data_IF_015650981980
#
_entry.id   IF_015650981980
#
_cell.length_a   1.000
_cell.length_b   1.000
_cell.length_c   1.000
_cell.angle_alpha   90.00
_cell.angle_beta   90.00
_cell.angle_gamma   90.00
#
_symmetry.space_group_name_H-M   'P 1'
#
loop_
_entity.id
_entity.type
_entity.pdbx_description
1 polymer ?
#
# COMPACT_ATOMS: atom_id res chain seq x y z
N UNK A 1 36.80 -25.00 31.11
CA UNK A 1 35.75 -25.07 30.51
C UNK A 1 34.56 -24.07 30.97
N UNK A 2 34.63 -23.17 31.26
CA UNK A 2 34.26 -21.93 31.32
C UNK A 2 33.81 -20.75 30.39
N UNK A 3 34.87 -21.40 29.09
CA UNK A 3 34.55 -20.06 28.18
C UNK A 3 33.71 -20.18 26.52
N UNK A 4 33.38 -21.84 26.85
CA UNK A 4 32.32 -22.74 25.39
C UNK A 4 30.89 -22.31 25.76
N UNK A 5 30.59 -22.08 27.42
CA UNK A 5 29.63 -22.02 28.02
C UNK A 5 28.69 -20.57 27.76
N UNK A 6 29.64 -19.99 27.52
CA UNK A 6 29.39 -18.16 28.11
C UNK A 6 28.86 -17.93 26.54
N UNK A 7 29.75 -17.94 25.28
CA UNK A 7 29.74 -18.51 24.27
C UNK A 7 28.52 -18.71 23.40
N UNK A 8 27.74 -19.88 24.06
CA UNK A 8 26.19 -20.11 23.56
C UNK A 8 25.20 -19.96 24.21
N UNK A 9 25.51 -19.36 25.56
CA UNK A 9 24.65 -18.10 26.14
C UNK A 9 24.24 -17.15 25.55
N UNK A 10 25.41 -16.14 24.60
CA UNK A 10 25.35 -14.84 23.64
C UNK A 10 24.70 -15.20 23.08
N UNK A 11 25.01 -16.68 21.87
CA UNK A 11 24.71 -17.07 20.43
C UNK A 11 22.73 -17.25 20.89
N UNK A 12 22.65 -17.19 22.25
CA UNK A 12 21.13 -17.62 22.21
C UNK A 12 20.41 -16.37 22.55
N UNK A 13 20.80 -15.50 23.47
CA UNK A 13 20.45 -14.32 23.72
C UNK A 13 20.48 -13.17 22.58
N UNK A 14 21.42 -13.64 21.64
CA UNK A 14 21.50 -13.04 20.24
C UNK A 14 20.42 -13.67 19.03
N UNK A 15 20.10 -14.85 19.09
CA UNK A 15 19.13 -15.22 18.35
C UNK A 15 17.61 -15.20 18.68
N UNK A 16 17.29 -14.60 20.23
CA UNK A 16 16.20 -14.12 20.71
C UNK A 16 16.27 -12.76 20.67
N UNK A 17 17.09 -12.04 20.66
CA UNK A 17 16.70 -10.36 19.92
C UNK A 17 16.56 -10.29 18.53
N UNK A 18 17.19 -10.90 17.77
CA UNK A 18 17.24 -11.31 16.27
C UNK A 18 15.57 -11.50 16.14
N UNK A 19 14.97 -12.56 16.77
CA UNK A 19 13.57 -13.24 16.51
C UNK A 19 12.39 -12.07 17.03
N UNK A 20 12.68 -11.56 17.89
CA UNK A 20 12.28 -10.30 18.65
C UNK A 20 11.81 -9.00 17.60
N UNK A 21 13.02 -8.88 17.06
CA UNK A 21 13.03 -7.62 16.14
C UNK A 21 12.38 -7.99 15.01
N UNK A 22 12.65 -8.84 14.72
CA UNK A 22 12.01 -9.71 13.29
C UNK A 22 10.57 -9.75 13.24
N UNK A 23 9.77 -10.49 14.66
CA UNK A 23 8.82 -10.61 14.91
C UNK A 23 7.90 -9.60 15.20
N UNK A 24 8.51 -7.97 15.24
CA UNK A 24 7.83 -6.45 15.25
C UNK A 24 7.91 -5.93 14.77
N UNK A 25 9.09 -6.04 13.34
CA UNK A 25 9.31 -5.05 12.87
C UNK A 25 8.98 -5.46 11.26
N UNK A 26 8.58 -6.72 11.17
CA UNK A 26 7.72 -7.19 9.78
C UNK A 26 6.35 -6.92 9.65
N UNK A 27 5.55 -6.99 10.89
CA UNK A 27 4.28 -6.16 10.68
C UNK A 27 4.38 -4.81 10.45
N UNK A 28 5.11 -4.42 11.32
CA UNK A 28 5.34 -2.51 10.99
C UNK A 28 5.36 -2.38 9.30
N UNK A 29 6.31 -2.93 8.71
CA UNK A 29 6.98 -2.43 7.59
C UNK A 29 5.56 -3.02 6.39
N UNK A 30 4.73 -4.29 6.78
CA UNK A 30 3.98 -4.47 5.93
C UNK A 30 2.69 -3.55 6.04
N UNK A 31 2.51 -2.97 7.01
CA UNK A 31 1.44 -1.40 7.96
C UNK A 31 1.96 -0.33 6.65
N UNK A 32 3.08 -0.55 7.12
CA UNK A 32 4.35 0.79 6.68
C UNK A 32 3.40 1.11 4.53
N UNK A 33 4.10 -0.50 4.18
CA UNK A 33 4.48 -0.41 2.42
C UNK A 33 2.43 -0.28 2.34
N UNK A 34 1.77 -0.56 2.84
CA UNK A 34 0.41 -0.96 2.50
C UNK A 34 -0.51 0.96 2.73
N UNK A 35 0.40 1.81 3.73
CA UNK A 35 -0.27 3.28 3.51
C UNK A 35 0.66 3.86 2.67
N UNK A 36 2.17 3.39 2.30
CA UNK A 36 2.91 4.11 0.90
C UNK A 36 1.91 3.96 -0.19
N UNK A 37 1.01 2.35 -0.30
CA UNK A 37 0.53 2.21 -1.79
C UNK A 37 -0.59 3.19 -1.81
N UNK A 38 -1.79 2.95 -0.79
CA UNK A 38 -2.67 4.32 -0.85
C UNK A 38 -2.16 5.72 -0.95
N UNK A 39 -1.29 5.85 -0.58
CA UNK A 39 -0.85 7.39 -0.20
C UNK A 39 -0.16 8.16 -1.67
N UNK A 40 -0.02 6.76 -2.54
CA UNK A 40 0.38 7.13 -3.93
C UNK A 40 -0.89 7.22 -5.05
N UNK A 41 -1.82 6.29 -4.68
CA UNK A 41 -2.73 6.31 -5.19
C UNK A 41 -3.58 7.45 -5.01
N UNK A 42 -3.43 8.26 -3.57
CA UNK A 42 -4.25 9.11 -3.53
C UNK A 42 -3.90 10.56 -4.11
N UNK A 43 -2.32 10.68 -3.77
CA UNK A 43 -1.88 11.80 -4.82
C UNK A 43 -2.29 11.57 -6.44
N UNK A 44 -2.38 10.24 -6.64
CA UNK A 44 -2.39 10.57 -8.42
C UNK A 44 -3.71 10.96 -8.47
N UNK A 45 -5.15 10.45 -7.82
CA UNK A 45 -6.48 11.11 -7.97
C UNK A 45 -6.69 12.40 -7.58
N UNK A 46 -5.62 12.93 -6.74
CA UNK A 46 -5.27 14.28 -6.25
C UNK A 46 -5.20 14.91 -8.01
N UNK A 47 -3.91 14.47 -8.16
CA UNK A 47 -3.95 15.13 -10.13
C UNK A 47 -4.64 15.10 -10.96
N UNK A 48 -5.54 13.75 -11.01
CA UNK A 48 -6.91 13.28 -11.39
C UNK A 48 -7.75 14.76 -11.76
N UNK A 49 -7.84 14.96 -10.41
CA UNK A 49 -9.16 15.85 -10.16
C UNK A 49 -8.63 16.81 -10.71
N UNK A 50 -7.35 17.41 -10.44
CA UNK A 50 -6.83 18.85 -10.80
C UNK A 50 -7.01 19.08 -12.29
N UNK A 51 -6.58 18.13 -13.61
CA UNK A 51 -6.83 17.89 -14.52
C UNK A 51 -7.90 17.95 -15.08
N UNK A 52 -9.36 17.27 -14.40
CA UNK A 52 -10.42 17.29 -14.69
C UNK A 52 -11.12 18.58 -13.96
N UNK A 53 -10.67 19.46 -13.33
CA UNK A 53 -11.35 20.44 -12.97
C UNK A 53 -12.51 20.47 -11.75
N UNK A 54 -12.16 19.29 -11.04
CA UNK A 54 -13.29 18.73 -10.05
C UNK A 54 -11.91 19.05 -8.82
N UNK A 55 -13.11 18.51 -7.20
CA UNK A 55 -12.41 18.35 -6.17
C UNK A 55 -12.20 16.76 -5.91
N UNK A 56 -10.99 16.59 -5.45
CA UNK A 56 -10.93 15.18 -4.82
C UNK A 56 -10.89 14.89 -3.11
N UNK A 57 -12.45 14.37 -3.10
CA UNK A 57 -12.51 13.66 -1.76
C UNK A 57 -11.75 13.06 -0.85
N UNK A 58 -11.98 11.64 -1.38
CA UNK A 58 -11.30 10.88 -0.71
C UNK A 58 -11.27 9.37 -1.31
N UNK A 59 -9.94 8.88 -1.27
CA UNK A 59 -10.06 7.30 -1.88
C UNK A 59 -10.40 5.89 -0.51
N UNK A 60 -11.92 5.89 -1.13
CA UNK A 60 -12.27 4.44 -0.08
C UNK A 60 -11.32 3.17 -0.65
N UNK A 61 -11.58 2.50 0.14
CA UNK A 61 -10.98 1.13 -0.07
C UNK A 61 -11.56 0.16 0.88
N UNK A 62 -12.07 -1.11 0.15
CA UNK A 62 -12.19 -2.42 1.23
C UNK A 62 -11.68 -3.26 1.00
N UNK A 63 -11.47 -3.89 2.47
CA UNK A 63 -10.42 -5.18 2.12
C UNK A 63 -11.09 -7.08 2.01
N UNK A 64 -10.95 -7.22 1.16
CA UNK A 64 -11.46 -8.74 1.23
C UNK A 64 -10.59 -9.92 1.14
N UNK A 65 -9.94 -10.54 2.08
CA UNK A 65 -9.02 -11.54 1.88
C UNK A 65 -7.39 -10.48 1.36
N UNK A 66 -6.57 -10.68 0.23
CA UNK A 66 -5.79 -10.18 -0.06
C UNK A 66 -5.87 -9.33 -1.21
N UNK A 67 -7.17 -8.75 -1.60
CA UNK A 67 -7.80 -7.80 -2.62
C UNK A 67 -8.13 -6.63 -1.91
N UNK A 68 -7.45 -5.20 -2.06
CA UNK A 68 -8.27 -4.23 -1.88
C UNK A 68 -8.30 -3.68 -3.17
N UNK A 69 -9.95 -3.42 -2.87
CA UNK A 69 -10.67 -2.69 -3.69
C UNK A 69 -10.85 -0.82 -3.43
N UNK A 70 -10.16 -0.53 -4.66
CA UNK A 70 -9.72 1.41 -4.28
C UNK A 70 -10.90 1.82 -5.42
N UNK A 71 -11.38 2.75 -4.19
CA UNK A 71 -12.75 3.62 -4.97
C UNK A 71 -12.19 4.93 -4.47
N UNK A 72 -11.81 5.33 -5.43
CA UNK A 72 -11.89 7.28 -5.78
C UNK A 72 -12.74 8.10 -5.78
N UNK A 73 -13.26 8.89 -4.96
CA UNK A 73 -14.33 9.46 -4.96
C UNK A 73 -13.76 11.28 -5.17
N UNK A 74 -14.56 11.98 -6.47
CA UNK A 74 -14.55 12.95 -7.09
C UNK A 74 -16.30 14.29 -6.75
N UNK A 75 -15.89 14.97 -6.34
CA UNK A 75 -16.90 15.82 -6.27
C UNK A 75 -16.89 17.11 -7.48
N UNK A 76 -17.55 17.76 -8.17
CA UNK A 76 -17.96 19.15 -8.36
C UNK A 76 -18.47 19.82 -7.14
N UNK A 77 -17.28 21.31 -7.06
CA UNK A 77 -17.33 21.90 -5.93
C UNK A 77 -18.59 22.57 -5.76
N UNK A 78 -19.81 21.65 -6.10
CA UNK A 78 -21.13 22.13 -5.69
C UNK A 78 -21.43 20.12 -4.79
N UNK A 79 -20.55 19.74 -4.04
CA UNK A 79 -21.29 19.07 -3.49
C UNK A 79 -21.56 17.52 -4.31
N UNK A 80 -21.95 17.91 -5.24
CA UNK A 80 -22.68 16.71 -6.44
C UNK A 80 -21.19 15.80 -6.54
N UNK A 81 -21.62 14.61 -6.87
CA UNK A 81 -20.74 13.55 -7.06
C UNK A 81 -19.87 13.31 -8.84
N UNK A 82 -18.72 13.74 -8.70
CA UNK A 82 -18.03 13.95 -10.29
C UNK A 82 -17.73 12.66 -10.65
N UNK A 83 -18.26 11.99 -12.36
CA UNK A 83 -17.35 11.09 -12.71
C UNK A 83 -16.61 11.08 -13.73
N UNK A 84 -15.42 10.68 -12.79
CA UNK A 84 -13.85 11.29 -13.55
C UNK A 84 -13.42 9.66 -13.95
N UNK A 85 -12.88 10.19 -15.68
CA UNK A 85 -12.28 8.71 -16.26
C UNK A 85 -10.60 8.58 -15.31
N UNK A 86 -10.59 7.73 -14.52
CA UNK A 86 -8.86 8.12 -13.84
C UNK A 86 -8.20 6.96 -14.59
N UNK A 87 -8.73 5.92 -15.34
CA UNK A 87 -8.20 4.53 -16.12
C UNK A 87 -7.25 4.26 -14.88
N UNK A 88 -6.45 3.41 -15.86
CA UNK A 88 -5.72 2.85 -14.18
C UNK A 88 -4.53 3.69 -13.83
N UNK A 89 -4.32 5.03 -13.35
CA UNK A 89 -3.50 5.80 -12.80
C UNK A 89 -3.31 5.49 -11.32
N UNK A 90 -4.47 5.00 -10.63
CA UNK A 90 -3.55 5.07 -8.97
C UNK A 90 -3.16 3.45 -9.47
N UNK A 91 -3.53 2.76 -10.03
CA UNK A 91 -2.76 1.61 -9.93
C UNK A 91 -1.36 1.97 -10.59
N UNK A 92 -1.33 2.33 -12.05
CA UNK A 92 0.12 2.74 -11.98
C UNK A 92 1.58 3.49 -11.06
N UNK A 93 0.46 4.48 -10.00
CA UNK A 93 0.78 5.13 -8.75
C UNK A 93 1.41 3.98 -8.00
N UNK A 94 0.93 3.10 -7.40
CA UNK A 94 0.99 1.85 -7.04
C UNK A 94 2.34 1.09 -7.81
N UNK A 95 1.88 0.63 -8.79
CA UNK A 95 3.18 -0.10 -9.38
C UNK A 95 4.46 0.58 -9.56
N UNK A 96 4.51 1.85 -9.61
CA UNK A 96 5.36 2.58 -9.93
C UNK A 96 6.74 2.50 -8.44
N UNK A 97 5.54 2.55 -6.98
CA UNK A 97 6.56 2.65 -6.12
C UNK A 97 7.43 1.49 -5.58
N UNK A 98 6.68 0.34 -5.91
CA UNK A 98 7.36 -1.05 -5.97
C UNK A 98 7.87 -1.65 -6.75
N UNK A 99 8.02 -0.91 -7.63
CA UNK A 99 9.33 -1.78 -9.14
C UNK A 99 8.44 -3.04 -9.59
N UNK A 100 6.71 -2.51 -9.34
CA UNK A 100 5.94 -3.40 -9.98
C UNK A 100 5.76 -3.90 -11.60
N UNK A 101 5.49 -4.82 -12.31
CA UNK A 101 4.80 -4.37 -13.41
C UNK A 101 4.14 -3.57 -13.45
N UNK A 102 3.94 -3.06 -14.45
CA UNK A 102 2.47 -1.95 -14.81
C UNK A 102 0.99 -3.14 -14.98
N UNK A 103 -0.01 -2.45 -14.40
CA UNK A 103 -0.81 -3.45 -14.32
C UNK A 103 -1.48 -4.31 -15.80
N UNK A 104 -1.53 -5.12 -15.78
CA UNK A 104 -1.81 -5.66 -17.52
C UNK A 104 -3.47 -6.01 -17.02
N UNK A 105 -4.61 -4.96 -16.75
CA UNK A 105 -5.76 -5.95 -16.39
C UNK A 105 -6.29 -4.24 -15.14
N UNK A 106 -7.46 -4.89 -14.58
CA UNK A 106 -8.12 -4.09 -13.36
C UNK A 106 -7.40 -3.88 -12.32
N UNK A 107 -6.28 -4.89 -12.23
CA UNK A 107 -5.89 -4.84 -10.44
C UNK A 107 -4.49 -5.04 -10.70
N UNK A 108 -3.21 -4.23 -9.96
CA UNK A 108 -1.91 -4.83 -9.55
C UNK A 108 -1.60 -5.63 -8.32
N UNK A 109 -0.63 -6.12 -8.55
CA UNK A 109 -0.27 -7.36 -7.47
C UNK A 109 1.02 -6.73 -6.80
N UNK A 110 0.84 -6.43 -5.54
CA UNK A 110 2.04 -5.28 -4.82
C UNK A 110 2.48 -6.56 -3.46
N UNK A 111 3.34 -6.67 -2.61
CA UNK A 111 3.61 -7.31 -1.46
C UNK A 111 2.62 -8.19 -0.98
N UNK A 112 2.26 -9.18 -1.24
CA UNK A 112 1.34 -10.46 -0.79
C UNK A 112 -0.23 -9.11 -1.16
N UNK A 113 -0.70 -8.32 -1.71
CA UNK A 113 -1.82 -7.95 -2.24
C UNK A 113 -2.21 -7.53 -3.16
N UNK A 114 -3.44 -7.76 -3.52
CA UNK A 114 -3.93 -7.72 -5.07
C UNK A 114 -5.03 -6.13 -4.80
N UNK A 115 -4.39 -5.09 -5.85
CA UNK A 115 -4.71 -3.64 -5.81
C UNK A 115 -5.83 -3.58 -6.86
N UNK A 116 -7.07 -3.34 -6.87
CA UNK A 116 -8.06 -2.99 -7.97
C UNK A 116 -9.25 -2.07 -7.77
N UNK A 117 -9.40 -1.31 -8.96
CA UNK A 117 -10.49 -0.43 -8.72
C UNK A 117 -11.49 -0.85 -8.84
N UNK A 118 -12.35 0.25 -8.25
CA UNK A 118 -13.87 -0.18 -8.04
C UNK A 118 -14.55 0.32 -9.79
N UNK A 119 -15.58 -0.23 -10.70
CA UNK A 119 -16.20 0.14 -11.70
C UNK A 119 -17.16 0.52 -11.35
#
# INVERSE_FOLDING_TARGET
MLKGQAAVEYAFIAAIVVTVVVLVAAPVFREFEFHLALENARRECVQVAWENGVEFAQLNYSISGRTILLSPEFFYGNDSKAEVAYGQRPLNAIAAVFHAPAPEGECVNVLNYEYCLEK
#
